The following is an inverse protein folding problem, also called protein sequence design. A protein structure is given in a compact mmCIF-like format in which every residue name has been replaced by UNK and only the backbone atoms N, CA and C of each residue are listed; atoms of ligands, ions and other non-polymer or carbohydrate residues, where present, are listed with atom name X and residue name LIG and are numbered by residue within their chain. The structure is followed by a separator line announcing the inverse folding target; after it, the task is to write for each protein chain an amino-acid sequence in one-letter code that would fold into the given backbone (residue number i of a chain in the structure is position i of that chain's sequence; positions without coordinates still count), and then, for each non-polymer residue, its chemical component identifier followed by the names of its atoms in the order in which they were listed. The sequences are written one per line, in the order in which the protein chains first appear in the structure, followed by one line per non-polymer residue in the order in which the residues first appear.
data_IF_423631091113
#
_entry.id   IF_423631091113
#
_cell.length_a   1.000
_cell.length_b   1.000
_cell.length_c   1.000
_cell.angle_alpha   90.00
_cell.angle_beta   90.00
_cell.angle_gamma   90.00
#
_symmetry.space_group_name_H-M   'P 1'
#
loop_
_entity.id
_entity.type
_entity.pdbx_description
1 polymer ?
#
# COMPACT_ATOMS: atom_id res chain seq x y z
N UNK A 1 6.10 -22.14 18.85
CA UNK A 1 6.71 -21.40 17.37
C UNK A 1 5.35 -20.15 17.77
N UNK A 2 6.14 -19.26 18.26
CA UNK A 2 4.88 -18.13 18.34
C UNK A 2 5.11 -17.46 17.14
N UNK A 3 3.83 -16.76 16.68
CA UNK A 3 3.85 -15.76 15.98
C UNK A 3 3.74 -15.02 16.08
N UNK A 4 4.37 -14.28 15.08
CA UNK A 4 5.21 -12.93 15.35
C UNK A 4 3.63 -11.98 14.64
N UNK A 5 2.46 -11.57 15.14
CA UNK A 5 1.55 -11.05 14.24
C UNK A 5 1.92 -9.61 13.99
N UNK A 6 2.67 -9.19 14.92
CA UNK A 6 2.83 -7.29 14.13
C UNK A 6 3.87 -7.53 12.64
N UNK A 7 4.59 -8.29 12.78
CA UNK A 7 5.83 -8.63 11.64
C UNK A 7 4.55 -9.04 10.60
N UNK A 8 3.70 -9.72 11.03
CA UNK A 8 2.63 -9.98 10.01
C UNK A 8 1.58 -9.04 9.40
N UNK A 9 1.15 -8.23 10.09
CA UNK A 9 -0.10 -7.11 9.99
C UNK A 9 0.85 -6.18 9.36
N UNK A 10 2.29 -5.78 9.54
CA UNK A 10 2.94 -4.86 8.69
C UNK A 10 3.22 -5.59 7.15
N UNK A 11 3.22 -6.99 7.07
CA UNK A 11 3.57 -7.33 5.70
C UNK A 11 2.62 -7.24 5.07
N UNK A 12 1.69 -7.47 5.60
CA UNK A 12 -0.12 -7.84 4.52
C UNK A 12 -0.66 -6.48 4.66
N UNK A 13 -0.35 -5.58 5.40
CA UNK A 13 -1.24 -4.07 4.84
C UNK A 13 -0.77 -3.32 3.98
N UNK A 14 -1.50 -2.76 3.09
CA UNK A 14 -1.39 -2.08 2.18
C UNK A 14 -0.49 -0.86 2.21
N UNK A 15 0.69 -0.82 1.39
CA UNK A 15 2.26 -0.14 1.08
C UNK A 15 1.89 1.05 0.38
N UNK A 16 2.42 2.52 1.09
CA UNK A 16 2.23 3.66 0.60
C UNK A 16 2.65 3.82 -0.61
N UNK A 17 1.73 4.33 -1.58
CA UNK A 17 2.58 4.91 -3.15
C UNK A 17 3.94 5.74 -3.38
N UNK A 18 4.58 5.04 -4.18
CA UNK A 18 6.05 5.18 -3.88
C UNK A 18 6.77 6.66 -4.10
N UNK A 19 7.74 7.40 -3.77
CA UNK A 19 8.02 8.51 -3.85
C UNK A 19 8.79 8.87 -5.47
N UNK A 20 8.70 9.17 -6.47
CA UNK A 20 9.61 9.48 -7.52
C UNK A 20 10.92 9.65 -6.85
N UNK A 21 12.16 8.73 -7.94
CA UNK A 21 13.15 8.64 -7.18
C UNK A 21 14.07 9.67 -7.82
N UNK A 22 13.24 10.82 -9.00
CA UNK A 22 13.95 11.76 -9.31
C UNK A 22 13.57 13.18 -9.39
N UNK A 23 12.38 13.17 -8.56
CA UNK A 23 11.95 14.88 -7.71
C UNK A 23 11.43 14.67 -6.65
N UNK A 24 11.22 13.25 -5.86
CA UNK A 24 11.34 12.81 -4.25
C UNK A 24 9.84 13.38 -4.16
N UNK A 25 8.42 13.54 -5.28
CA UNK A 25 6.78 13.43 -5.26
C UNK A 25 6.54 12.40 -5.41
N UNK A 26 5.23 12.41 -4.36
CA UNK A 26 4.48 10.75 -4.79
C UNK A 26 3.68 9.87 -5.69
N UNK A 27 3.90 9.39 -6.55
CA UNK A 27 4.24 8.83 -7.73
C UNK A 27 2.40 8.69 -8.10
N UNK A 28 1.38 8.13 -9.05
CA UNK A 28 0.52 7.86 -9.13
C UNK A 28 0.27 6.42 -9.72
N UNK A 29 -1.09 5.55 -9.40
CA UNK A 29 -0.75 4.28 -10.34
C UNK A 29 -1.15 4.48 -11.81
N UNK A 30 -0.62 4.03 -12.86
CA UNK A 30 -0.59 4.23 -14.20
C UNK A 30 -1.34 3.00 -14.40
N UNK A 31 -0.95 1.28 -13.95
CA UNK A 31 -1.27 0.53 -14.51
C UNK A 31 -1.50 -0.62 -12.97
N UNK A 32 -2.57 -1.42 -13.12
CA UNK A 32 -2.03 -2.64 -12.39
C UNK A 32 -2.65 -3.87 -13.18
N UNK A 33 -2.26 -4.48 -12.59
CA UNK A 33 -2.06 -5.95 -13.55
C UNK A 33 -1.98 -7.29 -12.47
N UNK A 34 -3.25 -7.91 -11.61
CA UNK A 34 -3.21 -8.71 -10.75
C UNK A 34 -2.29 -8.06 -9.61
N UNK A 35 -0.99 -8.45 -8.69
CA UNK A 35 -0.28 -7.64 -8.07
C UNK A 35 0.39 -7.32 -8.29
N UNK A 36 0.84 -6.89 -10.11
CA UNK A 36 1.86 -5.69 -9.93
C UNK A 36 0.72 -4.87 -10.16
N UNK A 37 1.48 -3.64 -9.60
CA UNK A 37 1.10 -2.01 -9.54
C UNK A 37 2.09 -1.19 -10.56
N UNK A 38 2.24 -0.71 -11.41
CA UNK A 38 3.09 0.32 -12.02
C UNK A 38 2.74 1.48 -11.59
N UNK A 39 3.61 2.76 -10.84
CA UNK A 39 3.09 3.66 -10.43
C UNK A 39 4.11 4.70 -11.76
N UNK A 40 4.06 5.97 -11.46
CA UNK A 40 4.83 6.90 -12.61
C UNK A 40 4.37 8.11 -12.39
N UNK A 41 5.19 9.38 -12.11
CA UNK A 41 5.48 10.30 -12.22
C UNK A 41 5.19 11.26 -12.94
N UNK A 42 3.73 11.35 -13.39
CA UNK A 42 3.42 12.31 -14.51
C UNK A 42 3.53 13.83 -14.33
N UNK A 43 4.02 14.88 -12.74
CA UNK A 43 3.53 15.88 -12.44
C UNK A 43 2.67 16.26 -12.68
N UNK A 44 1.86 15.56 -12.82
CA UNK A 44 0.05 15.98 -12.58
C UNK A 44 -0.69 16.33 -11.22
N UNK A 45 -0.74 17.42 -10.69
CA UNK A 45 -1.44 17.98 -9.99
C UNK A 45 -3.19 18.15 -10.18
N UNK A 46 -3.95 16.99 -9.41
CA UNK A 46 -5.45 17.20 -9.32
C UNK A 46 -5.88 17.84 -8.49
N UNK A 47 -6.98 19.05 -8.21
CA UNK A 47 -7.73 20.02 -8.09
C UNK A 47 -9.24 20.39 -8.08
N UNK A 48 -9.67 21.17 -8.02
CA UNK A 48 -11.02 21.51 -8.39
C UNK A 48 -11.65 21.79 -9.98
N UNK A 49 -10.16 22.35 -10.25
CA UNK A 49 -10.55 22.20 -11.97
C UNK A 49 -10.23 21.70 -13.31
N UNK A 50 -9.57 20.32 -12.21
CA UNK A 50 -8.84 19.41 -12.96
C UNK A 50 -7.73 18.53 -13.00
N UNK A 51 -7.20 18.23 -14.01
CA UNK A 51 -5.61 17.62 -14.32
C UNK A 51 -4.52 18.78 -14.68
N UNK A 52 -3.86 19.29 -14.23
CA UNK A 52 -3.05 20.19 -14.48
C UNK A 52 -1.12 19.74 -14.56
N UNK A 53 -0.23 19.40 -15.51
CA UNK A 53 0.90 18.86 -15.53
C UNK A 53 1.28 20.53 -15.37
N UNK A 54 2.56 20.23 -14.59
CA UNK A 54 3.64 21.46 -13.60
C UNK A 54 3.97 21.88 -14.94
N UNK A 55 5.04 23.08 -15.83
CA UNK A 55 5.44 24.02 -16.84
C UNK A 55 6.47 22.42 -17.36
N UNK A 56 6.63 22.47 -18.63
CA UNK A 56 7.42 21.15 -19.47
C UNK A 56 7.41 19.43 -19.21
N UNK A 57 6.05 19.29 -18.03
CA UNK A 57 5.72 18.27 -18.07
C UNK A 57 4.51 17.74 -18.90
N UNK A 58 4.19 16.23 -19.17
CA UNK A 58 3.45 15.84 -19.54
C UNK A 58 3.47 14.07 -19.25
N UNK A 59 1.80 13.12 -19.85
CA UNK A 59 1.94 12.06 -19.45
C UNK A 59 3.40 11.19 -20.56
N UNK A 60 3.36 11.95 -20.95
CA UNK A 60 4.85 10.95 -22.16
C UNK A 60 6.07 11.53 -22.02
N UNK A 61 6.81 12.62 -21.41
CA UNK A 61 7.65 12.88 -21.38
C UNK A 61 8.68 12.13 -20.62
N UNK A 62 10.24 12.52 -20.59
CA UNK A 62 11.12 11.85 -20.40
C UNK A 62 11.35 11.39 -18.79
N UNK A 63 11.28 12.69 -18.15
CA UNK A 63 10.64 12.35 -16.60
C UNK A 63 9.52 11.01 -16.49
N UNK A 64 8.35 11.03 -16.96
CA UNK A 64 7.47 10.29 -16.66
C UNK A 64 7.93 8.68 -17.10
N UNK A 65 8.66 8.59 -18.63
CA UNK A 65 9.33 7.32 -19.30
C UNK A 65 10.61 6.44 -18.10
N UNK A 66 11.47 7.47 -17.15
CA UNK A 66 12.21 7.05 -16.77
C UNK A 66 11.92 7.02 -15.10
N UNK A 67 10.80 7.61 -14.76
CA UNK A 67 10.13 7.17 -13.39
C UNK A 67 9.48 6.48 -12.90
N UNK A 68 8.89 5.43 -13.87
CA UNK A 68 8.07 4.23 -13.51
C UNK A 68 8.98 3.33 -13.06
N UNK A 69 8.14 2.68 -11.70
CA UNK A 69 8.70 1.46 -11.37
C UNK A 69 6.88 0.84 -11.21
N UNK A 70 7.48 -0.54 -11.35
CA UNK A 70 6.39 -1.58 -11.01
C UNK A 70 6.81 -2.33 -9.70
N UNK A 71 5.92 -2.50 -8.68
CA UNK A 71 5.86 -3.32 -7.21
C UNK A 71 4.99 -4.59 -7.67
N UNK A 72 5.52 -5.04 -6.62
CA UNK A 72 4.08 -6.24 -6.70
C UNK A 72 4.25 -6.06 -5.10
N UNK A 73 2.49 -6.00 -5.13
CA UNK A 73 1.80 -5.60 -3.88
C UNK A 73 1.57 -6.84 -3.30
N UNK A 74 1.49 -7.15 -1.97
CA UNK A 74 1.68 -7.97 -0.96
C UNK A 74 0.78 -8.18 0.09
N UNK A 75 0.02 -6.82 -0.08
CA UNK A 75 -1.00 -6.72 1.02
C UNK A 75 -2.14 -7.81 0.49
N UNK A 76 -2.68 -8.45 2.03
CA UNK A 76 -3.60 -9.11 2.08
C UNK A 76 -4.65 -8.74 3.04
N UNK A 77 -5.96 -8.11 2.83
CA UNK A 77 -6.90 -7.99 3.28
C UNK A 77 -7.22 -9.28 4.28
N UNK A 78 -7.60 -10.49 3.61
CA UNK A 78 -7.74 -11.41 4.34
C UNK A 78 -6.64 -12.33 5.69
N UNK A 79 -5.43 -12.42 5.38
CA UNK A 79 -4.67 -12.26 6.55
C UNK A 79 -4.70 -11.31 7.67
N UNK A 80 -4.92 -9.98 7.21
CA UNK A 80 -5.45 -9.43 8.69
C UNK A 80 -6.61 -9.45 8.89
N UNK A 81 -7.49 -10.05 8.66
CA UNK A 81 -9.20 -10.27 8.94
C UNK A 81 -8.90 -11.54 9.97
N UNK A 82 -7.93 -12.48 9.18
CA UNK A 82 -8.14 -13.53 10.31
C UNK A 82 -7.20 -13.62 11.58
N UNK A 83 -5.90 -12.54 11.29
CA UNK A 83 -5.19 -11.89 12.95
C UNK A 83 -6.52 -11.22 13.81
N UNK A 84 -6.93 -10.17 13.02
CA UNK A 84 -7.77 -9.85 14.15
C UNK A 84 -8.81 -11.01 14.81
N UNK A 85 -9.90 -12.46 14.01
CA UNK A 85 -10.33 -13.00 14.39
C UNK A 85 -9.66 -13.85 15.72
N UNK A 86 -8.09 -14.02 15.47
CA UNK A 86 -7.47 -15.27 16.13
C UNK A 86 -7.29 -13.99 17.45
N UNK A 87 -7.00 -12.93 17.25
CA UNK A 87 -6.95 -12.09 18.46
C UNK A 87 -8.17 -12.14 19.73
N UNK A 88 -9.41 -12.12 18.95
CA UNK A 88 -10.84 -11.83 19.61
C UNK A 88 -10.62 -13.21 20.05
N UNK A 89 -10.46 -14.82 19.39
CA UNK A 89 -10.54 -15.97 20.06
C UNK A 89 -9.75 -16.06 21.15
N UNK A 90 -8.17 -15.64 21.15
CA UNK A 90 -7.58 -15.55 22.67
C UNK A 90 -8.07 -15.05 23.56
N UNK A 91 -8.49 -13.12 23.03
CA UNK A 91 -8.70 -12.98 24.23
C UNK A 91 -10.13 -13.55 24.72
N UNK A 92 -11.10 -14.45 24.12
CA UNK A 92 -12.05 -14.91 24.68
C UNK A 92 -11.77 -16.47 25.39
N UNK A 93 -10.31 -17.18 24.84
CA UNK A 93 -10.39 -17.81 26.14
C UNK A 93 -9.45 -17.36 27.18
N UNK A 94 -8.77 -16.50 26.92
CA UNK A 94 -7.99 -15.74 28.56
C UNK A 94 -9.52 -15.09 29.52
N UNK A 95 -10.39 -14.97 28.61
CA UNK A 95 -12.00 -14.47 29.60
C UNK A 95 -12.62 -15.97 30.40
N UNK A 96 -12.87 -16.93 29.47
CA UNK A 96 -13.49 -18.11 30.33
C UNK A 96 -12.37 -18.58 31.08
N UNK A 97 -11.10 -19.19 30.76
CA UNK A 97 -10.33 -19.80 31.83
C UNK A 97 -9.86 -18.33 33.00
N UNK A 98 -9.85 -17.73 32.74
CA UNK A 98 -10.04 -16.18 34.13
C UNK A 98 -11.75 -16.47 35.47
N UNK A 99 -12.46 -17.22 34.60
CA UNK A 99 -13.85 -17.38 35.13
C UNK A 99 -13.89 -18.65 35.31
N UNK A 100 -13.03 -19.89 35.19
CA UNK A 100 -12.79 -20.69 35.71
C UNK A 100 -12.04 -21.18 36.96
N UNK A 101 -11.03 -20.02 37.55
CA UNK A 101 -10.73 -19.76 38.49
C UNK A 101 -11.81 -19.32 39.79
#
# INVERSE_FOLDING_TARGET
MTIDKQALRERYSPKPAPECHICGKEMTVQRISSSRITYGCTGATYDDNGCHYTEGRSIADDHYEQSRVTIVDVSDPDVLALLDDLEAAERRIAELEAREI
#
